data_IF_178126165129
#
_entry.id   IF_178126165129
#
_cell.length_a   1.000
_cell.length_b   1.000
_cell.length_c   1.000
_cell.angle_alpha   90.00
_cell.angle_beta   90.00
_cell.angle_gamma   90.00
#
_symmetry.space_group_name_H-M   'P 1'
#
loop_
_entity.id
_entity.type
_entity.pdbx_description
1 polymer ?
#
# COMPACT_ATOMS: atom_id res chain seq x y z
N UNK A 1 57.39 52.97 -24.72
CA UNK A 1 57.94 52.15 -23.17
C UNK A 1 56.95 50.51 -23.08
N UNK A 2 57.48 49.61 -23.49
CA UNK A 2 56.74 48.47 -21.73
C UNK A 2 56.14 47.73 -21.38
N UNK A 3 56.32 46.68 -22.42
CA UNK A 3 55.50 45.49 -21.84
C UNK A 3 54.41 44.95 -21.10
N UNK A 4 53.89 43.54 -21.34
CA UNK A 4 54.03 42.47 -20.65
C UNK A 4 52.55 42.27 -19.69
N UNK A 5 51.70 41.55 -19.44
CA UNK A 5 51.97 40.18 -19.65
C UNK A 5 50.62 39.74 -18.76
N UNK A 6 50.34 38.36 -18.78
CA UNK A 6 49.51 37.41 -18.08
C UNK A 6 48.09 37.53 -18.38
N UNK A 7 46.80 36.65 -18.22
CA UNK A 7 47.38 35.49 -18.46
C UNK A 7 46.04 34.73 -19.03
N UNK A 8 45.79 33.80 -19.27
CA UNK A 8 45.01 32.08 -18.94
C UNK A 8 44.27 32.69 -17.78
N UNK A 9 42.84 32.70 -18.31
CA UNK A 9 41.74 32.00 -17.58
C UNK A 9 40.97 31.30 -18.22
N UNK A 10 41.28 30.04 -18.63
CA UNK A 10 40.58 28.93 -19.39
C UNK A 10 39.43 28.92 -18.27
N UNK A 11 37.94 29.23 -18.79
CA UNK A 11 36.92 28.54 -18.47
C UNK A 11 36.06 27.84 -19.10
N UNK A 12 37.11 26.52 -19.33
CA UNK A 12 36.09 25.31 -19.42
C UNK A 12 35.29 25.60 -18.38
N UNK A 13 34.09 26.26 -18.57
CA UNK A 13 32.13 25.73 -18.33
C UNK A 13 31.90 24.34 -18.87
N UNK A 14 32.53 23.52 -18.27
CA UNK A 14 31.67 22.37 -18.04
C UNK A 14 30.91 22.05 -18.93
N UNK A 15 30.79 21.24 -20.29
CA UNK A 15 29.93 20.55 -20.88
C UNK A 15 29.10 19.90 -19.51
N UNK A 16 27.93 20.28 -19.23
CA UNK A 16 27.23 19.63 -18.76
C UNK A 16 26.63 18.35 -19.57
N UNK A 17 27.75 17.66 -18.78
CA UNK A 17 26.80 15.99 -19.02
C UNK A 17 25.78 15.98 -18.13
N UNK A 18 24.92 16.39 -19.13
CA UNK A 18 23.33 15.68 -18.65
C UNK A 18 23.90 14.14 -18.62
N UNK A 19 23.71 14.15 -17.29
CA UNK A 19 23.80 12.71 -16.97
C UNK A 19 22.34 12.04 -16.79
N UNK A 20 21.94 11.34 -18.04
CA UNK A 20 20.90 10.92 -18.27
C UNK A 20 20.30 10.47 -16.18
N UNK A 21 20.44 11.55 -15.58
CA UNK A 21 19.61 11.03 -14.56
C UNK A 21 18.13 10.85 -14.71
N UNK A 22 17.81 9.64 -14.21
CA UNK A 22 16.36 9.24 -14.36
C UNK A 22 15.43 10.39 -13.59
N UNK A 23 14.64 11.05 -14.44
CA UNK A 23 13.53 12.15 -14.14
C UNK A 23 13.06 12.14 -12.72
N UNK A 24 13.17 13.53 -12.11
CA UNK A 24 13.35 13.62 -10.55
C UNK A 24 11.64 12.89 -10.28
N UNK A 25 10.90 13.29 -11.19
CA UNK A 25 9.35 12.07 -11.28
C UNK A 25 9.25 10.54 -11.19
N UNK A 26 10.33 10.24 -11.94
CA UNK A 26 10.21 8.93 -12.19
C UNK A 26 10.95 8.22 -10.53
N UNK A 27 11.55 8.94 -10.12
CA UNK A 27 12.24 8.59 -8.54
C UNK A 27 10.94 9.09 -7.16
N UNK A 28 10.34 9.71 -7.84
CA UNK A 28 9.35 9.94 -6.68
C UNK A 28 8.28 9.20 -6.90
N UNK A 29 7.73 8.85 -7.83
CA UNK A 29 6.39 7.95 -8.42
C UNK A 29 7.21 6.30 -7.64
N UNK A 30 8.72 6.15 -7.78
CA UNK A 30 8.88 4.96 -7.47
C UNK A 30 9.32 4.76 -6.12
N UNK A 31 9.52 5.46 -4.94
CA UNK A 31 9.69 5.84 -3.65
C UNK A 31 8.38 5.62 -3.32
N UNK A 32 6.81 6.58 -3.51
CA UNK A 32 5.62 6.62 -3.53
C UNK A 32 5.04 5.42 -3.71
N UNK A 33 5.18 4.73 -4.90
CA UNK A 33 4.79 3.33 -5.18
C UNK A 33 5.12 2.11 -3.90
N UNK A 34 6.68 1.98 -3.66
CA UNK A 34 7.29 1.19 -2.67
C UNK A 34 6.29 1.25 -1.60
N UNK A 35 6.15 2.75 -1.11
CA UNK A 35 5.44 3.07 0.31
C UNK A 35 3.89 2.61 0.65
N UNK A 36 3.71 2.62 -0.78
CA UNK A 36 1.90 2.36 -0.99
C UNK A 36 2.05 0.69 -0.93
N UNK A 37 2.88 0.25 -1.74
CA UNK A 37 3.03 -1.39 -1.60
C UNK A 37 3.35 -1.54 0.43
N UNK A 38 4.15 -0.81 0.67
CA UNK A 38 4.64 -1.67 2.29
C UNK A 38 3.30 -1.20 3.04
N UNK A 39 2.66 0.06 2.89
CA UNK A 39 1.95 0.41 3.28
C UNK A 39 0.65 -1.11 3.29
N UNK A 40 -0.10 -1.08 2.03
CA UNK A 40 -1.21 -1.88 1.86
C UNK A 40 -0.63 -3.38 2.62
N UNK A 41 0.79 -4.19 2.82
CA UNK A 41 1.07 -5.12 3.16
C UNK A 41 1.28 -5.18 4.65
N UNK A 42 1.25 -3.99 5.34
CA UNK A 42 1.26 -3.95 6.62
C UNK A 42 -0.41 -4.08 6.90
N UNK A 43 -1.22 -2.90 6.25
CA UNK A 43 -2.56 -2.73 7.07
C UNK A 43 -3.46 -3.56 6.34
N UNK A 44 -3.21 -4.48 5.26
CA UNK A 44 -3.93 -5.49 4.98
C UNK A 44 -4.63 -6.97 5.66
N UNK A 45 -3.21 -7.66 6.40
CA UNK A 45 -3.25 -8.35 7.32
C UNK A 45 -3.78 -7.91 8.81
N UNK A 46 -3.23 -6.85 9.05
CA UNK A 46 -4.14 -6.13 10.56
C UNK A 46 -5.71 -6.11 10.60
N UNK A 47 -6.14 -5.49 8.62
CA UNK A 47 -7.90 -5.37 9.17
C UNK A 47 -8.10 -6.89 9.08
N UNK A 48 -7.50 -7.72 7.97
CA UNK A 48 -8.14 -9.28 8.51
C UNK A 48 -8.20 -9.50 9.68
N UNK A 49 -7.49 -9.65 10.35
CA UNK A 49 -7.20 -10.37 11.65
C UNK A 49 -8.32 -9.14 12.38
N UNK A 50 -8.53 -7.95 12.41
CA UNK A 50 -9.75 -7.19 13.26
C UNK A 50 -11.09 -7.76 12.48
N UNK A 51 -11.06 -7.61 11.22
CA UNK A 51 -12.77 -8.30 10.52
C UNK A 51 -12.91 -9.96 10.91
N UNK A 52 -11.90 -10.65 11.45
CA UNK A 52 -11.76 -11.95 11.99
C UNK A 52 -12.39 -12.11 13.44
N UNK A 53 -11.62 -11.16 14.25
CA UNK A 53 -12.11 -10.99 15.95
C UNK A 53 -13.44 -10.60 15.82
N UNK A 54 -13.88 -9.78 14.93
CA UNK A 54 -15.28 -9.63 14.82
C UNK A 54 -16.73 -10.82 14.94
N UNK A 55 -15.48 -12.07 13.49
CA UNK A 55 -16.32 -12.95 13.09
C UNK A 55 -16.44 -13.70 14.35
N UNK A 56 -15.45 -13.99 15.53
CA UNK A 56 -14.99 -14.68 16.82
C UNK A 56 -16.63 -14.25 17.52
N UNK A 57 -16.43 -13.06 17.73
CA UNK A 57 -17.73 -12.56 18.60
C UNK A 57 -18.98 -13.01 18.22
N UNK A 58 -19.56 -12.98 16.95
CA UNK A 58 -20.85 -13.30 16.47
C UNK A 58 -21.10 -14.91 16.02
N UNK A 59 -19.66 -14.82 16.39
CA UNK A 59 -20.15 -16.87 16.76
C UNK A 59 -20.55 -17.31 17.74
N UNK A 60 -19.27 -16.92 18.85
CA UNK A 60 -20.14 -16.73 20.28
C UNK A 60 -20.99 -16.30 20.56
N UNK A 61 -21.98 -15.16 19.77
CA UNK A 61 -23.12 -14.76 20.14
C UNK A 61 -24.59 -15.46 19.54
N UNK A 62 -24.07 -16.56 18.54
CA UNK A 62 -25.18 -17.43 17.61
C UNK A 62 -25.72 -16.58 16.58
N UNK A 63 -25.02 -15.85 16.03
CA UNK A 63 -25.76 -14.87 15.21
C UNK A 63 -26.02 -15.58 13.70
N UNK A 64 -26.51 -15.94 13.06
CA UNK A 64 -26.62 -16.14 11.59
C UNK A 64 -25.83 -16.40 10.66
N UNK A 65 -25.44 -17.29 10.12
CA UNK A 65 -24.26 -17.21 9.07
C UNK A 65 -24.30 -16.21 7.92
N UNK A 66 -25.42 -15.66 7.88
CA UNK A 66 -25.57 -14.63 6.71
C UNK A 66 -24.92 -13.17 7.53
N UNK A 67 -25.38 -12.96 8.31
CA UNK A 67 -24.84 -11.86 9.15
C UNK A 67 -23.80 -11.58 9.70
N UNK A 68 -23.21 -12.97 9.79
CA UNK A 68 -21.92 -12.89 9.97
C UNK A 68 -20.83 -12.71 8.87
N UNK A 69 -21.28 -12.97 7.51
CA UNK A 69 -20.39 -12.75 6.18
C UNK A 69 -20.53 -11.40 5.79
N UNK A 70 -21.66 -10.46 6.16
CA UNK A 70 -22.06 -9.33 5.84
C UNK A 70 -21.11 -8.71 6.86
N UNK A 71 -21.20 -8.63 7.78
CA UNK A 71 -20.44 -7.69 8.80
C UNK A 71 -18.22 -8.03 8.33
N UNK A 72 -18.63 -9.32 8.39
CA UNK A 72 -17.20 -9.71 8.04
C UNK A 72 -16.35 -8.64 7.11
N UNK A 73 -17.34 -8.80 5.71
CA UNK A 73 -16.99 -7.82 4.58
C UNK A 73 -17.16 -6.04 4.93
N UNK A 74 -18.66 -6.24 5.77
CA UNK A 74 -18.15 -4.61 6.01
C UNK A 74 -17.26 -4.09 6.90
N UNK A 75 -16.68 -4.76 7.91
CA UNK A 75 -15.42 -4.15 8.63
C UNK A 75 -14.60 -3.88 7.72
N UNK A 76 -14.09 -5.17 7.17
CA UNK A 76 -12.81 -5.18 6.10
C UNK A 76 -12.79 -3.92 5.48
N UNK A 77 -14.08 -4.00 4.73
CA UNK A 77 -13.87 -2.95 3.75
C UNK A 77 -13.80 -1.38 4.87
N UNK A 78 -14.30 -1.36 5.94
CA UNK A 78 -14.12 0.17 6.63
C UNK A 78 -13.13 0.00 7.53
N UNK A 79 -12.33 -1.03 7.98
CA UNK A 79 -10.87 -0.62 8.17
C UNK A 79 -9.91 -0.49 7.09
N UNK A 80 -10.00 -1.21 6.24
CA UNK A 80 -8.72 -0.71 5.03
C UNK A 80 -9.41 0.70 4.18
N UNK A 81 -11.12 1.32 4.42
CA UNK A 81 -11.40 2.69 4.23
C UNK A 81 -10.70 3.80 5.12
N UNK A 82 -10.00 3.24 6.44
CA UNK A 82 -10.09 3.97 7.58
C UNK A 82 -8.37 3.86 6.82
N UNK A 83 -7.67 3.13 7.03
CA UNK A 83 -5.98 3.23 6.31
C UNK A 83 -6.10 3.50 5.50
N UNK A 84 -6.67 4.07 4.49
CA UNK A 84 -6.43 4.54 2.70
C UNK A 84 -7.16 6.01 3.13
N UNK A 85 -7.55 6.67 4.32
CA UNK A 85 -7.69 7.84 4.63
C UNK A 85 -6.25 8.78 4.85
N UNK A 86 -5.14 7.95 5.16
CA UNK A 86 -4.37 8.57 5.22
C UNK A 86 -3.21 9.23 4.30
N UNK A 87 -3.22 8.29 3.66
CA UNK A 87 -2.64 8.84 1.86
C UNK A 87 -3.73 9.95 1.12
N UNK A 88 -4.87 9.93 1.81
CA UNK A 88 -5.85 10.46 0.99
C UNK A 88 -5.41 12.23 1.70
N UNK A 89 -5.33 11.95 3.03
CA UNK A 89 -4.66 12.85 3.63
C UNK A 89 -3.67 13.75 3.40
N UNK A 90 -2.65 13.23 3.19
CA UNK A 90 -1.36 13.13 2.79
C UNK A 90 -0.98 13.87 1.32
N UNK A 91 -2.12 13.97 0.66
CA UNK A 91 -2.42 13.89 -0.82
C UNK A 91 -1.49 13.22 -1.70
N UNK A 92 -1.56 11.90 -1.29
CA UNK A 92 -0.29 10.99 -2.07
C UNK A 92 -0.94 10.44 -3.56
N UNK A 93 -1.88 10.93 -4.65
CA UNK A 93 -2.01 9.58 -5.17
C UNK A 93 -1.73 8.28 -5.55
N UNK A 94 -0.70 8.52 -6.03
CA UNK A 94 -0.10 7.16 -6.33
C UNK A 94 0.23 6.42 -5.54
N UNK A 95 0.43 6.78 -4.21
CA UNK A 95 0.10 5.88 -2.81
C UNK A 95 -0.91 5.24 -3.15
N UNK A 96 -2.11 5.90 -2.40
CA UNK A 96 -3.20 5.31 -3.16
C UNK A 96 -3.75 4.10 -3.68
N UNK A 97 -3.48 4.81 -4.70
CA UNK A 97 -3.42 4.02 -6.18
C UNK A 97 -2.95 2.54 -6.28
N UNK A 98 -1.89 2.66 -5.58
CA UNK A 98 -0.79 1.56 -5.42
C UNK A 98 -1.46 0.50 -4.09
N UNK A 99 -1.43 1.21 -2.72
CA UNK A 99 -2.12 0.09 -2.07
C UNK A 99 -3.70 0.05 -1.96
N UNK A 100 -4.22 0.55 -3.10
CA UNK A 100 -6.34 0.14 -3.65
C UNK A 100 -5.47 -1.07 -4.00
N UNK A 101 -4.48 -0.93 -5.67
CA UNK A 101 -4.41 -2.55 -6.51
C UNK A 101 -3.38 -3.45 -5.22
N UNK A 102 -3.14 -2.96 -4.71
CA UNK A 102 -2.01 -4.27 -3.68
C UNK A 102 -2.76 -5.01 -2.68
N UNK A 103 -3.94 -4.01 -2.19
CA UNK A 103 -4.90 -4.82 -1.28
C UNK A 103 -5.80 -5.98 -2.32
N UNK A 104 -6.22 -5.27 -3.41
CA UNK A 104 -6.85 -5.87 -4.11
C UNK A 104 -6.32 -7.24 -4.89
N UNK A 105 -4.89 -7.29 -5.05
CA UNK A 105 -4.24 -8.57 -5.44
C UNK A 105 -4.28 -9.37 -4.01
N UNK A 106 -3.75 -8.81 -2.96
CA UNK A 106 -3.64 -9.69 -1.47
C UNK A 106 -4.99 -10.34 -1.50
N UNK A 107 -6.31 -9.16 -1.68
CA UNK A 107 -7.82 -10.57 -1.18
C UNK A 107 -7.93 -11.18 -2.43
N UNK A 108 -7.10 -10.84 -3.66
CA UNK A 108 -7.63 -12.16 -4.65
C UNK A 108 -6.54 -13.32 -4.95
N UNK A 109 -5.33 -13.11 -4.07
CA UNK A 109 -4.19 -14.11 -3.83
C UNK A 109 -4.79 -14.88 -2.33
N UNK A 110 -5.61 -14.55 -1.88
CA UNK A 110 -6.04 -15.26 -0.32
C UNK A 110 -7.12 -16.11 -0.74
N UNK A 111 -8.11 -15.08 -1.22
CA UNK A 111 -9.55 -15.96 -1.75
C UNK A 111 -9.38 -17.34 -3.20
N UNK A 112 -8.23 -16.75 -3.99
CA UNK A 112 -8.48 -17.85 -5.05
C UNK A 112 -6.85 -18.86 -4.86
N UNK A 113 -5.86 -18.57 -4.40
CA UNK A 113 -4.96 -19.40 -3.69
C UNK A 113 -5.32 -20.18 -2.66
N UNK A 114 -5.71 -19.53 -1.65
CA UNK A 114 -5.58 -20.01 -0.41
C UNK A 114 -6.83 -20.10 0.33
N UNK A 115 -7.63 -20.37 -0.79
CA UNK A 115 -9.20 -20.27 -0.68
C UNK A 115 -9.96 -19.85 0.84
N UNK A 116 -9.36 -18.96 1.18
CA UNK A 116 -9.73 -18.43 2.40
C UNK A 116 -11.04 -18.57 2.31
N UNK A 117 -11.93 -18.45 3.50
CA UNK A 117 -13.42 -18.71 4.11
C UNK A 117 -12.96 -18.15 5.70
N UNK A 118 -13.86 -17.16 5.83
CA UNK A 118 -13.64 -15.95 6.73
C UNK A 118 -13.66 -16.79 8.50
N UNK A 119 -14.65 -17.65 7.94
CA UNK A 119 -15.32 -18.53 8.56
C UNK A 119 -14.85 -20.24 8.99
N UNK A 120 -14.25 -20.54 8.07
CA UNK A 120 -13.80 -21.83 8.44
C UNK A 120 -12.43 -22.22 8.42
N UNK A 121 -11.53 -21.14 8.04
CA UNK A 121 -10.30 -21.23 7.81
C UNK A 121 -9.05 -20.86 8.64
N UNK A 122 -9.34 -19.95 9.76
CA UNK A 122 -8.68 -19.68 11.18
C UNK A 122 -9.22 -20.61 12.05
N UNK A 123 -11.11 -20.88 12.60
CA UNK A 123 -11.38 -21.19 13.76
C UNK A 123 -11.96 -22.61 13.56
N UNK A 124 -11.64 -22.99 12.50
CA UNK A 124 -12.46 -24.56 12.06
C UNK A 124 -13.67 -24.78 11.69
N UNK A 125 -14.46 -26.02 11.32
CA UNK A 125 -15.64 -25.87 11.52
C UNK A 125 -16.97 -25.88 12.31
N UNK A 126 -17.50 -24.90 12.17
CA UNK A 126 -18.02 -24.45 13.52
C UNK A 126 -19.33 -25.94 13.95
N UNK A 127 -19.24 -26.21 15.38
CA UNK A 127 -19.47 -27.18 16.13
C UNK A 127 -20.97 -27.62 15.39
N UNK A 128 -21.91 -26.97 14.75
CA UNK A 128 -23.31 -27.24 14.52
C UNK A 128 -23.59 -27.88 13.04
#
# INVERSE_FOLDING_TARGET
MLRSSRSWRGRTRVGRRRRRGIPPTIKKVLVESMYGVLFALFTFPISLFIAELGVYVMIVWMQPLSVILDNFFMVLILIQALFLLIPVYNKQPIRLTVAIIVAYALWSALTGIASFHPITSLFGELPY
#
